data_IF_821502874754
#
_entry.id   IF_821502874754
#
_cell.length_a   1.000
_cell.length_b   1.000
_cell.length_c   1.000
_cell.angle_alpha   90.00
_cell.angle_beta   90.00
_cell.angle_gamma   90.00
#
_symmetry.space_group_name_H-M   'P 1'
#
loop_
_entity.id
_entity.type
_entity.pdbx_description
1 polymer ?
#
# COMPACT_ATOMS: atom_id res chain seq x y z
N UNK A 1 -28.68 8.89 1.07
CA UNK A 1 -27.01 9.47 0.68
C UNK A 1 -25.96 9.61 1.94
N UNK A 2 -27.11 9.35 3.18
CA UNK A 2 -26.08 8.53 4.74
C UNK A 2 -25.93 7.26 4.89
N UNK A 3 -26.79 6.42 4.18
CA UNK A 3 -26.62 5.07 4.14
C UNK A 3 -25.54 4.31 3.42
N UNK A 4 -25.14 4.94 1.93
CA UNK A 4 -24.96 4.45 0.79
C UNK A 4 -23.52 5.37 0.11
N UNK A 5 -22.55 5.36 -0.47
CA UNK A 5 -22.14 5.83 -0.81
C UNK A 5 -22.23 6.40 -2.53
N UNK A 6 -23.37 7.37 -2.48
CA UNK A 6 -23.88 8.06 -3.82
C UNK A 6 -23.71 9.65 -4.07
N UNK A 7 -23.80 9.86 -5.11
CA UNK A 7 -24.43 11.51 -5.13
C UNK A 7 -25.35 12.06 -5.54
N UNK A 8 -25.82 13.23 -5.56
CA UNK A 8 -27.04 13.76 -5.77
C UNK A 8 -27.23 13.63 -7.07
N UNK A 9 -25.71 13.64 -8.07
CA UNK A 9 -26.23 13.89 -9.81
C UNK A 9 -26.96 12.11 -9.95
N UNK A 10 -26.33 10.62 -9.02
CA UNK A 10 -27.08 9.65 -9.53
C UNK A 10 -28.61 9.79 -8.82
N UNK A 11 -28.66 9.96 -8.68
CA UNK A 11 -30.11 10.41 -7.87
C UNK A 11 -31.20 10.79 -8.72
N UNK A 12 -30.63 11.76 -9.73
CA UNK A 12 -31.16 12.44 -10.62
C UNK A 12 -32.07 11.85 -11.79
N UNK A 13 -30.92 10.48 -12.42
CA UNK A 13 -31.95 9.70 -12.70
C UNK A 13 -33.15 8.66 -12.24
N UNK A 14 -33.15 8.41 -11.30
CA UNK A 14 -33.75 7.35 -10.60
C UNK A 14 -35.14 8.23 -10.04
N UNK A 15 -35.46 9.49 -9.55
CA UNK A 15 -36.24 10.22 -9.03
C UNK A 15 -36.60 12.22 -9.61
N UNK A 16 -36.00 11.82 -10.73
CA UNK A 16 -36.62 12.94 -11.35
C UNK A 16 -35.93 14.64 -10.96
N UNK A 17 -35.27 14.27 -9.88
CA UNK A 17 -34.65 15.57 -9.62
C UNK A 17 -33.58 16.22 -9.73
N UNK A 18 -33.30 17.50 -9.92
CA UNK A 18 -31.65 17.86 -10.13
C UNK A 18 -31.15 18.05 -9.51
N UNK A 19 -29.92 17.21 -9.45
CA UNK A 19 -28.63 16.41 -8.42
C UNK A 19 -28.07 17.62 -7.94
N UNK A 20 -27.84 18.64 -9.21
CA UNK A 20 -26.59 19.67 -8.49
C UNK A 20 -27.99 20.96 -7.45
N UNK A 21 -29.08 21.27 -7.39
CA UNK A 21 -29.72 21.99 -6.42
C UNK A 21 -30.04 20.82 -5.50
N UNK A 22 -30.46 19.77 -5.20
CA UNK A 22 -30.27 18.99 -4.37
C UNK A 22 -29.52 18.65 -3.35
N UNK A 23 -27.77 18.57 -4.23
CA UNK A 23 -26.57 18.50 -3.62
C UNK A 23 -26.67 20.14 -2.76
N UNK A 24 -26.83 21.30 -3.20
CA UNK A 24 -27.02 22.41 -2.09
C UNK A 24 -27.75 22.10 -1.10
N UNK A 25 -29.27 21.43 -1.14
CA UNK A 25 -30.30 21.43 -0.58
C UNK A 25 -29.68 20.43 0.89
N UNK A 26 -29.39 19.43 -0.08
CA UNK A 26 -28.76 18.64 1.41
C UNK A 26 -27.46 18.82 1.99
N UNK A 27 -26.59 19.86 0.95
CA UNK A 27 -25.24 20.36 2.15
C UNK A 27 -25.93 21.27 3.02
N UNK A 28 -26.57 21.98 2.73
CA UNK A 28 -26.90 23.69 3.66
C UNK A 28 -28.09 23.28 3.90
N UNK A 29 -29.07 22.46 3.88
CA UNK A 29 -30.16 22.18 5.05
C UNK A 29 -30.83 20.91 5.58
N UNK A 30 -30.23 19.48 4.86
CA UNK A 30 -30.95 18.46 5.26
C UNK A 30 -29.83 17.83 5.74
N UNK A 31 -28.51 17.89 5.85
CA UNK A 31 -27.91 17.16 6.74
C UNK A 31 -26.95 17.22 7.95
N UNK A 32 -27.39 18.67 8.30
CA UNK A 32 -27.10 19.04 9.03
C UNK A 32 -25.22 18.77 9.30
N UNK A 33 -24.89 19.27 7.87
CA UNK A 33 -23.58 19.39 8.00
C UNK A 33 -23.19 20.95 8.54
N UNK A 34 -23.90 21.97 8.35
CA UNK A 34 -23.33 22.82 8.85
C UNK A 34 -23.73 23.04 10.65
N UNK A 35 -23.80 22.07 11.45
CA UNK A 35 -24.42 21.65 12.76
C UNK A 35 -23.56 21.02 12.82
N UNK A 36 -22.78 20.28 12.02
CA UNK A 36 -21.79 18.92 12.77
C UNK A 36 -20.69 20.23 13.57
N UNK A 37 -20.89 19.18 14.61
CA UNK A 37 -19.94 19.15 16.18
C UNK A 37 -18.25 19.46 15.88
N UNK A 38 -17.82 18.87 14.55
CA UNK A 38 -16.10 18.88 14.18
C UNK A 38 -16.50 19.60 13.03
N UNK A 39 -17.38 20.14 12.41
CA UNK A 39 -16.90 21.26 11.65
C UNK A 39 -15.87 22.25 11.55
N UNK A 40 -15.39 22.84 12.93
CA UNK A 40 -14.59 23.51 13.03
C UNK A 40 -12.99 23.19 12.63
N UNK A 41 -12.84 22.00 12.77
CA UNK A 41 -11.14 21.07 12.38
C UNK A 41 -11.01 20.15 12.00
N UNK A 42 -12.50 19.62 11.36
CA UNK A 42 -12.80 18.35 10.48
C UNK A 42 -11.47 18.43 9.15
N UNK A 43 -11.20 19.03 8.88
CA UNK A 43 -9.64 19.15 7.54
C UNK A 43 -8.80 18.80 8.52
N UNK A 44 -8.22 19.17 9.52
CA UNK A 44 -7.11 18.46 10.63
C UNK A 44 -7.11 17.54 11.04
N UNK A 45 -8.15 17.33 11.70
CA UNK A 45 -8.53 15.71 12.65
C UNK A 45 -9.74 15.64 12.62
N UNK A 46 -10.27 14.05 12.89
CA UNK A 46 -11.42 13.52 13.49
C UNK A 46 -11.59 12.17 14.26
N UNK A 47 -12.03 12.69 15.21
CA UNK A 47 -11.65 11.29 16.43
C UNK A 47 -13.24 11.23 16.81
N UNK A 48 -13.50 9.70 17.07
CA UNK A 48 -14.17 9.11 17.26
C UNK A 48 -14.47 8.08 18.00
N UNK A 49 -14.15 8.27 19.73
CA UNK A 49 -13.38 7.56 20.72
C UNK A 49 -14.49 5.85 20.88
N UNK A 50 -16.22 6.24 20.47
CA UNK A 50 -17.15 5.14 20.48
C UNK A 50 -16.46 4.46 19.42
N UNK A 51 -15.90 4.34 18.42
CA UNK A 51 -15.71 2.88 17.82
C UNK A 51 -14.16 2.52 17.62
N UNK A 52 -13.59 2.49 18.89
CA UNK A 52 -12.30 1.94 19.37
C UNK A 52 -12.48 0.39 19.40
N UNK A 53 -11.97 -0.48 19.06
CA UNK A 53 -11.89 -1.58 19.32
C UNK A 53 -10.62 -2.45 20.05
N UNK A 54 -10.75 -3.83 19.86
CA UNK A 54 -9.47 -4.44 20.55
C UNK A 54 -8.26 -4.79 19.01
N UNK A 55 -8.88 -4.67 18.21
CA UNK A 55 -8.13 -4.66 16.98
C UNK A 55 -8.34 -3.35 15.82
N UNK A 56 -7.14 -2.54 15.55
CA UNK A 56 -7.60 -1.88 14.96
C UNK A 56 -6.09 -1.77 13.65
N UNK A 57 -5.95 -1.12 12.75
CA UNK A 57 -5.53 -0.81 11.16
C UNK A 57 -5.05 0.36 11.23
N UNK A 58 -3.70 1.29 10.96
CA UNK A 58 -3.47 2.22 10.99
C UNK A 58 -2.92 2.29 8.99
N UNK A 59 -3.16 3.35 8.66
CA UNK A 59 -3.20 3.26 6.99
C UNK A 59 -3.00 5.09 6.89
N UNK A 60 -1.97 5.25 5.53
CA UNK A 60 -2.29 6.50 5.23
C UNK A 60 -3.24 6.35 3.57
N UNK A 61 -3.89 7.31 3.17
CA UNK A 61 -4.74 7.78 2.25
C UNK A 61 -4.60 9.07 1.92
N UNK A 62 -4.84 9.14 0.43
CA UNK A 62 -4.71 10.36 -0.33
C UNK A 62 -6.44 10.79 -0.51
N UNK A 63 -7.42 11.58 0.19
CA UNK A 63 -8.75 11.52 -0.29
C UNK A 63 -8.84 12.81 -1.12
N UNK A 64 -7.81 14.17 -1.35
CA UNK A 64 -8.15 14.56 -2.09
C UNK A 64 -6.61 15.38 -2.34
N UNK A 65 -6.40 15.59 -3.63
CA UNK A 65 -5.17 16.34 -4.29
C UNK A 65 -3.51 16.02 -4.02
N UNK A 66 -3.47 15.08 -3.71
CA UNK A 66 -1.85 14.14 -3.17
C UNK A 66 -2.15 14.65 -1.37
N UNK A 67 -2.79 15.68 -0.88
CA UNK A 67 -3.10 15.39 0.84
C UNK A 67 -2.67 14.26 1.92
N UNK A 68 -2.12 13.84 2.26
CA UNK A 68 -1.96 12.59 3.42
C UNK A 68 -3.03 12.53 4.36
N UNK A 69 -3.38 11.36 4.63
CA UNK A 69 -4.32 11.47 5.70
C UNK A 69 -4.20 9.88 6.77
N UNK A 70 -3.37 10.27 7.53
CA UNK A 70 -3.76 8.72 9.00
C UNK A 70 -5.06 8.20 9.39
N UNK A 71 -5.18 7.35 8.61
CA UNK A 71 -6.49 6.89 9.16
C UNK A 71 -6.70 5.47 9.86
N UNK A 72 -7.34 5.86 11.40
CA UNK A 72 -7.45 4.50 12.07
C UNK A 72 -8.54 4.03 12.32
N UNK A 73 -8.94 2.95 11.89
CA UNK A 73 -9.91 2.18 11.72
C UNK A 73 -9.98 0.73 12.76
N UNK A 74 -11.29 0.76 12.94
CA UNK A 74 -11.73 -0.80 13.53
C UNK A 74 -11.53 -1.63 12.80
N UNK A 75 -10.86 -2.90 13.07
CA UNK A 75 -11.36 -4.26 12.01
C UNK A 75 -12.61 -4.81 12.44
N UNK A 76 -13.20 -4.89 13.20
CA UNK A 76 -14.34 -5.38 13.60
C UNK A 76 -15.38 -5.14 13.55
N UNK A 77 -15.66 -3.95 12.80
CA UNK A 77 -16.56 -3.00 11.77
C UNK A 77 -16.73 -3.81 10.42
N UNK A 78 -15.94 -4.52 10.32
CA UNK A 78 -15.41 -4.97 8.83
C UNK A 78 -16.32 -3.75 7.74
N UNK A 79 -15.72 -2.74 7.83
CA UNK A 79 -15.79 -1.35 6.54
C UNK A 79 -17.48 -1.09 6.87
N UNK A 80 -18.15 -1.22 7.93
CA UNK A 80 -19.25 -0.80 7.84
C UNK A 80 -19.45 0.49 8.92
N UNK A 81 -20.71 1.07 9.57
CA UNK A 81 -20.61 2.19 10.60
C UNK A 81 -19.69 1.66 11.63
N UNK A 82 -18.78 2.10 12.39
CA UNK A 82 -17.91 2.37 13.83
C UNK A 82 -16.50 1.95 13.02
N UNK A 83 -16.18 1.94 11.85
CA UNK A 83 -15.07 1.69 11.08
C UNK A 83 -13.78 2.21 11.62
N UNK A 84 -14.24 3.73 11.08
CA UNK A 84 -13.57 4.94 11.46
C UNK A 84 -13.37 5.33 13.16
N UNK A 85 -12.05 5.48 13.11
CA UNK A 85 -11.49 5.71 14.55
C UNK A 85 -11.24 7.27 14.91
N UNK A 86 -10.20 7.42 13.45
CA UNK A 86 -9.61 8.92 13.57
C UNK A 86 -9.23 8.63 11.91
N UNK A 87 -9.44 10.21 11.61
CA UNK A 87 -8.81 10.67 10.37
C UNK A 87 -8.41 11.76 10.70
N UNK A 88 -6.79 12.01 10.45
CA UNK A 88 -5.84 13.09 10.94
C UNK A 88 -5.30 13.35 9.69
N UNK A 89 -5.20 14.75 9.38
CA UNK A 89 -3.96 15.47 8.22
C UNK A 89 -3.14 15.16 8.90
N UNK A 90 -2.20 14.53 7.51
CA UNK A 90 -0.59 14.12 7.73
C UNK A 90 -0.46 13.22 8.47
N UNK A 91 1.11 12.94 8.18
CA UNK A 91 1.98 11.54 8.81
C UNK A 91 3.04 11.62 9.81
N UNK A 92 3.10 12.65 10.37
CA UNK A 92 3.72 13.08 11.33
C UNK A 92 3.65 12.61 12.59
N UNK A 93 4.33 12.00 12.87
CA UNK A 93 4.50 11.14 14.39
C UNK A 93 3.62 11.93 15.47
N UNK A 94 3.85 13.48 15.35
CA UNK A 94 3.48 14.42 16.88
C UNK A 94 1.68 14.63 16.40
N UNK A 95 2.15 15.23 14.90
CA UNK A 95 0.19 15.50 14.85
C UNK A 95 -0.44 14.24 14.75
N UNK A 96 -0.15 12.92 14.57
CA UNK A 96 -1.36 12.24 14.74
C UNK A 96 -1.37 11.40 16.39
N UNK A 97 -0.32 11.31 16.76
CA UNK A 97 -0.46 11.42 18.77
C UNK A 97 -1.06 12.25 19.20
N UNK A 98 -0.85 14.02 19.00
CA UNK A 98 -1.63 14.41 19.31
C UNK A 98 -3.19 14.89 19.32
N UNK A 99 -3.68 14.62 18.41
CA UNK A 99 -5.20 13.66 18.04
C UNK A 99 -5.54 12.97 18.57
N UNK A 100 -4.82 11.34 18.41
CA UNK A 100 -5.05 10.33 19.13
C UNK A 100 -5.22 10.32 20.70
N UNK A 101 -4.57 11.27 21.37
CA UNK A 101 -4.62 11.50 22.90
C UNK A 101 -6.25 12.20 23.51
N UNK A 102 -6.85 12.29 22.45
CA UNK A 102 -7.83 12.94 22.80
C UNK A 102 -9.38 12.01 23.02
N UNK A 103 -8.61 10.57 22.33
CA UNK A 103 -9.35 9.48 23.20
C UNK A 103 -8.91 8.81 24.51
N UNK A 104 -9.84 9.26 25.35
CA UNK A 104 -9.41 8.15 26.95
C UNK A 104 -8.58 7.53 27.24
N UNK A 105 -7.96 7.54 27.64
CA UNK A 105 -6.53 6.03 28.26
C UNK A 105 -6.93 4.97 28.06
N UNK A 106 -8.36 4.86 29.48
CA UNK A 106 -8.98 3.74 29.42
C UNK A 106 -9.19 2.90 27.82
N UNK A 107 -9.61 3.79 27.34
CA UNK A 107 -10.05 3.52 25.84
C UNK A 107 -9.47 2.35 25.16
N UNK A 108 -7.41 3.47 24.88
CA UNK A 108 -6.66 3.28 24.27
C UNK A 108 -5.89 1.95 24.62
N UNK A 109 -6.00 1.97 25.83
CA UNK A 109 -5.49 0.73 26.78
C UNK A 109 -6.17 -0.51 26.29
N UNK A 110 -7.29 -0.27 25.99
CA UNK A 110 -8.35 -1.87 25.70
C UNK A 110 -7.73 -2.24 24.38
N UNK A 111 -6.72 -1.36 23.27
CA UNK A 111 -6.71 -2.09 22.14
C UNK A 111 -5.05 -3.13 22.53
N UNK A 112 -5.47 -4.10 21.72
CA UNK A 112 -5.07 -5.26 21.87
C UNK A 112 -4.23 -5.79 20.88
N UNK A 113 -4.37 -5.11 19.56
CA UNK A 113 -3.62 -5.43 18.03
C UNK A 113 -3.95 -4.63 17.73
N UNK A 114 -2.58 -3.89 16.79
CA UNK A 114 -2.84 -3.00 15.79
C UNK A 114 -1.41 -3.63 14.40
N UNK A 115 -2.44 -3.38 13.34
CA UNK A 115 -1.46 -3.52 12.09
C UNK A 115 -1.50 -2.36 11.49
N UNK A 116 -0.10 -2.32 10.93
CA UNK A 116 0.49 -1.07 10.35
C UNK A 116 1.20 -1.27 9.18
N UNK A 117 1.63 -0.38 8.59
CA UNK A 117 2.72 -0.22 7.48
C UNK A 117 4.15 -0.34 8.18
N UNK A 118 5.09 -0.37 7.36
CA UNK A 118 6.69 -0.79 7.86
C UNK A 118 7.30 0.86 7.78
N UNK A 119 6.77 1.76 8.85
CA UNK A 119 7.23 2.98 8.50
C UNK A 119 7.26 3.24 10.29
N UNK A 120 8.82 3.88 10.41
CA UNK A 120 8.82 4.69 11.79
C UNK A 120 7.81 5.43 12.47
N UNK A 121 6.83 6.38 11.72
CA UNK A 121 6.60 7.80 12.07
C UNK A 121 4.81 6.39 12.66
N UNK A 122 4.15 5.36 12.29
CA UNK A 122 3.35 4.34 12.62
C UNK A 122 3.65 3.71 13.86
N UNK A 123 4.80 2.98 13.48
CA UNK A 123 5.13 2.87 15.34
C UNK A 123 5.85 3.63 16.25
N UNK A 124 6.09 4.84 16.13
CA UNK A 124 6.14 6.10 17.54
C UNK A 124 4.62 6.08 17.41
N UNK A 125 3.79 6.10 16.96
CA UNK A 125 2.26 6.73 16.76
C UNK A 125 1.73 5.15 17.84
N UNK A 126 1.75 3.96 17.73
CA UNK A 126 1.06 3.04 18.11
C UNK A 126 1.73 2.83 19.08
N UNK A 127 2.91 3.12 19.61
CA UNK A 127 3.88 2.91 20.95
C UNK A 127 3.33 4.08 22.18
N UNK A 128 3.23 5.19 21.17
CA UNK A 128 2.69 6.29 22.30
C UNK A 128 1.04 6.06 22.81
N UNK A 129 0.12 5.56 22.15
CA UNK A 129 -1.21 5.97 21.81
C UNK A 129 -1.43 4.40 22.75
N UNK A 130 -0.69 3.46 21.51
CA UNK A 130 -1.59 2.20 22.38
C UNK A 130 -0.74 1.55 23.17
N UNK A 131 0.04 1.51 24.05
CA UNK A 131 1.06 0.82 24.88
C UNK A 131 1.07 -0.64 24.97
N UNK A 132 -0.39 -1.55 24.89
CA UNK A 132 -0.55 -2.19 25.56
C UNK A 132 -0.57 -3.24 24.27
N UNK A 133 -0.56 -2.43 23.21
CA UNK A 133 -1.24 -3.49 21.71
C UNK A 133 0.34 -4.28 21.21
N UNK A 134 0.03 -5.28 20.59
CA UNK A 134 1.13 -6.02 20.12
C UNK A 134 1.25 -5.32 18.52
N UNK A 135 2.06 -4.93 18.31
CA UNK A 135 2.18 -4.18 16.96
C UNK A 135 2.86 -5.18 15.78
N UNK A 136 1.62 -5.05 14.66
CA UNK A 136 2.47 -6.02 12.94
C UNK A 136 2.44 -5.40 12.55
N UNK A 137 3.32 -5.87 11.21
CA UNK A 137 3.65 -5.17 10.35
C UNK A 137 2.81 -5.81 9.15
N UNK A 138 2.57 -5.59 8.08
CA UNK A 138 1.49 -5.54 7.27
C UNK A 138 2.60 -6.51 6.72
N UNK A 139 2.71 -7.87 5.66
CA UNK A 139 3.25 -8.64 5.09
C UNK A 139 3.23 -8.18 3.77
N UNK A 140 1.80 -7.36 2.98
CA UNK A 140 2.25 -6.99 1.83
C UNK A 140 3.08 -5.55 1.65
N UNK A 141 3.06 -5.28 2.63
CA UNK A 141 4.27 -3.95 2.25
C UNK A 141 5.62 -4.50 2.32
N UNK A 142 6.41 -5.70 3.20
CA UNK A 142 7.56 -6.37 2.91
C UNK A 142 7.11 -6.97 1.65
N UNK A 143 6.51 -7.59 1.24
CA UNK A 143 6.58 -8.28 -0.01
C UNK A 143 6.62 -7.14 -1.25
N UNK A 144 6.09 -5.94 -0.80
CA UNK A 144 6.64 -4.96 -2.29
C UNK A 144 7.58 -4.51 -2.05
N UNK A 145 8.56 -3.85 -1.01
CA UNK A 145 9.77 -3.41 -1.07
C UNK A 145 10.33 -4.67 -1.65
N UNK A 146 10.39 -5.76 -1.90
CA UNK A 146 11.47 -7.14 -2.07
C UNK A 146 10.84 -6.98 -3.92
N UNK A 147 9.70 -7.03 -4.10
CA UNK A 147 9.42 -6.74 -5.20
C UNK A 147 10.22 -4.87 -6.04
N UNK A 148 9.97 -4.51 -5.52
CA UNK A 148 10.63 -2.57 -6.00
C UNK A 148 11.87 -2.97 -6.18
N UNK A 149 12.63 -3.67 -5.11
CA UNK A 149 13.81 -3.85 -5.54
C UNK A 149 14.12 -4.88 -6.91
N UNK A 150 13.87 -5.47 -6.66
CA UNK A 150 13.59 -6.65 -8.08
C UNK A 150 13.69 -5.73 -8.91
N UNK A 151 12.58 -5.08 -9.60
CA UNK A 151 11.92 -4.01 -10.46
C UNK A 151 13.34 -2.72 -10.42
N UNK A 152 13.64 -2.28 -9.51
CA UNK A 152 15.02 -1.69 -9.54
C UNK A 152 16.09 -2.20 -10.37
N UNK A 153 16.92 -3.66 -10.26
CA UNK A 153 17.55 -4.09 -10.85
C UNK A 153 17.70 -4.37 -12.61
N UNK A 154 15.76 -4.87 -12.83
CA UNK A 154 15.65 -5.18 -14.14
C UNK A 154 15.58 -3.67 -14.95
N UNK A 155 15.05 -2.81 -14.05
CA UNK A 155 14.82 -1.47 -14.39
C UNK A 155 16.21 -0.20 -15.10
N UNK A 156 17.69 -1.01 -14.01
CA UNK A 156 19.07 -0.38 -14.65
C UNK A 156 19.48 -1.10 -15.87
N UNK A 157 19.27 -2.53 -15.77
CA UNK A 157 19.99 -3.29 -16.85
C UNK A 157 18.51 -2.65 -18.31
N UNK A 158 17.30 -2.50 -18.12
CA UNK A 158 16.66 -2.01 -19.32
C UNK A 158 17.62 -0.15 -20.03
N UNK A 159 17.70 0.20 -19.18
CA UNK A 159 18.73 1.30 -19.03
C UNK A 159 19.98 1.06 -20.06
N UNK A 160 20.60 0.09 -19.35
CA UNK A 160 21.92 -0.35 -20.11
C UNK A 160 21.73 -0.67 -21.35
N UNK A 161 20.44 -1.45 -21.74
CA UNK A 161 20.17 -2.12 -22.94
C UNK A 161 19.59 -1.09 -23.82
N UNK A 162 19.16 0.08 -23.39
CA UNK A 162 18.62 1.69 -24.25
C UNK A 162 19.81 2.19 -25.03
N UNK A 163 20.57 2.24 -23.87
CA UNK A 163 22.09 2.82 -23.99
C UNK A 163 23.02 2.05 -25.33
N UNK A 164 22.98 1.07 -25.09
CA UNK A 164 23.65 -0.10 -25.99
C UNK A 164 23.14 -0.02 -27.26
N UNK A 165 21.92 0.27 -27.38
CA UNK A 165 20.82 0.14 -28.87
C UNK A 165 21.21 1.26 -29.42
N UNK A 166 21.31 2.70 -28.59
CA UNK A 166 21.39 4.24 -29.30
C UNK A 166 23.16 4.19 -29.29
N UNK A 167 24.12 3.33 -28.77
CA UNK A 167 25.60 3.67 -29.22
C UNK A 167 25.79 2.86 -30.59
N UNK A 168 25.10 1.74 -31.04
CA UNK A 168 25.19 0.85 -31.87
C UNK A 168 24.55 1.87 -32.95
N UNK A 169 23.67 2.17 -32.80
CA UNK A 169 22.62 3.34 -34.19
C UNK A 169 23.45 4.27 -34.45
N UNK A 170 24.22 4.92 -33.63
CA UNK A 170 25.13 5.56 -33.73
C UNK A 170 26.63 5.37 -34.44
N UNK A 171 27.19 4.11 -34.00
CA UNK A 171 28.05 4.05 -34.67
C UNK A 171 27.57 3.51 -36.32
N UNK A 172 26.51 2.75 -36.59
CA UNK A 172 26.25 2.28 -37.95
C UNK A 172 26.45 3.49 -38.62
N UNK A 173 25.55 4.47 -38.03
CA UNK A 173 25.44 5.56 -39.06
C UNK A 173 27.18 6.23 -39.36
N UNK A 174 27.62 6.47 -38.71
CA UNK A 174 29.29 6.53 -38.55
C UNK A 174 30.11 5.83 -39.66
N UNK A 175 29.83 4.25 -39.55
CA UNK A 175 30.22 3.77 -40.66
C UNK A 175 29.70 3.45 -41.33
N UNK A 176 28.34 4.14 -41.67
CA UNK A 176 28.04 4.03 -43.04
C UNK A 176 27.19 2.33 -43.44
N UNK A 177 27.00 1.73 -42.33
CA UNK A 177 26.09 0.51 -42.18
C UNK A 177 24.72 0.14 -41.61
N UNK A 178 24.09 -0.08 -42.47
CA UNK A 178 22.51 -0.78 -41.74
C UNK A 178 21.99 -1.18 -39.93
N UNK A 179 22.21 -0.55 -39.24
CA UNK A 179 21.80 -0.88 -38.11
C UNK A 179 20.52 -1.84 -38.13
N UNK A 180 20.65 -3.11 -37.39
CA UNK A 180 20.25 -4.28 -36.99
C UNK A 180 20.36 -4.43 -35.42
N UNK A 181 19.26 -4.58 -34.87
CA UNK A 181 18.60 -4.96 -33.39
C UNK A 181 19.76 -6.00 -32.97
N UNK A 182 19.95 -6.39 -31.94
CA UNK A 182 20.26 -8.04 -31.86
C UNK A 182 19.36 -8.29 -30.76
N UNK A 183 18.98 -9.49 -31.35
CA UNK A 183 17.24 -10.53 -31.55
C UNK A 183 17.21 -11.54 -30.56
N UNK A 184 17.29 -11.81 -29.28
CA UNK A 184 17.12 -12.98 -28.63
C UNK A 184 16.45 -14.16 -29.06
N UNK A 185 16.67 -15.36 -28.49
CA UNK A 185 15.75 -16.56 -28.76
C UNK A 185 14.18 -16.56 -28.71
N UNK A 186 13.27 -15.88 -28.24
CA UNK A 186 11.70 -15.63 -27.88
C UNK A 186 11.42 -14.07 -28.89
N UNK A 187 12.53 -13.66 -29.72
CA UNK A 187 12.27 -12.74 -31.00
C UNK A 187 12.45 -11.16 -30.08
N UNK A 188 12.48 -11.12 -28.77
CA UNK A 188 12.64 -10.06 -28.12
C UNK A 188 14.13 -9.29 -28.45
N UNK A 189 14.21 -8.11 -28.66
CA UNK A 189 15.68 -7.31 -28.21
C UNK A 189 15.65 -7.26 -27.03
N UNK A 190 16.80 -7.02 -26.08
CA UNK A 190 17.20 -7.14 -24.91
C UNK A 190 16.22 -5.85 -24.18
N UNK A 191 16.02 -5.03 -24.85
CA UNK A 191 15.22 -3.40 -24.04
C UNK A 191 14.11 -3.89 -23.96
N UNK A 192 13.72 -4.79 -24.91
CA UNK A 192 11.92 -5.43 -25.61
C UNK A 192 12.16 -6.44 -24.00
N UNK A 193 12.87 -7.53 -24.43
CA UNK A 193 12.71 -8.56 -23.19
C UNK A 193 12.41 -8.09 -21.72
N UNK A 194 13.22 -7.09 -21.32
CA UNK A 194 13.49 -6.30 -19.55
C UNK A 194 12.14 -5.52 -19.91
N UNK A 195 11.31 -4.74 -20.56
CA UNK A 195 9.94 -3.99 -20.61
C UNK A 195 9.03 -5.29 -20.47
N UNK A 196 8.54 -6.24 -21.29
CA UNK A 196 7.90 -7.02 -21.42
C UNK A 196 7.66 -7.99 -19.89
N UNK A 197 8.90 -7.91 -19.33
CA UNK A 197 9.33 -9.37 -18.34
C UNK A 197 9.26 -8.60 -16.80
N UNK A 198 8.21 -7.30 -17.05
CA UNK A 198 8.24 -6.33 -16.00
C UNK A 198 6.57 -7.19 -14.46
N UNK A 199 5.50 -7.57 -15.50
CA UNK A 199 4.49 -8.13 -14.91
C UNK A 199 4.80 -10.12 -14.62
N UNK A 200 5.42 -10.37 -15.21
CA UNK A 200 6.19 -11.99 -14.84
C UNK A 200 6.97 -12.25 -13.65
N UNK A 201 7.77 -10.97 -13.71
CA UNK A 201 8.55 -11.09 -12.05
C UNK A 201 7.51 -11.02 -10.90
N UNK A 202 6.56 -10.35 -11.09
CA UNK A 202 5.36 -9.79 -9.74
C UNK A 202 4.66 -11.36 -9.53
N UNK A 203 4.76 -12.38 -10.32
CA UNK A 203 4.37 -13.75 -10.66
C UNK A 203 5.17 -14.48 -9.78
N UNK A 204 4.73 -15.81 -9.23
CA UNK A 204 5.04 -17.08 -8.87
C UNK A 204 5.05 -17.74 -10.14
N UNK A 205 6.21 -18.59 -9.95
CA UNK A 205 5.99 -18.97 -11.58
C UNK A 205 5.36 -20.17 -11.87
N UNK A 206 4.52 -20.92 -10.64
CA UNK A 206 3.72 -21.35 -10.79
C UNK A 206 2.33 -21.00 -11.57
N UNK A 207 2.57 -19.83 -11.42
CA UNK A 207 1.32 -18.56 -12.11
C UNK A 207 1.41 -18.24 -13.49
N UNK A 208 2.50 -18.24 -14.19
CA UNK A 208 2.94 -18.29 -14.61
C UNK A 208 2.24 -19.03 -16.53
N UNK A 209 1.81 -18.13 -17.77
CA UNK A 209 1.60 -18.87 -18.45
C UNK A 209 2.81 -19.67 -19.86
N UNK A 210 2.30 -20.34 -20.65
CA UNK A 210 3.20 -20.58 -21.28
C UNK A 210 4.21 -19.70 -21.80
N UNK A 211 3.49 -18.45 -22.29
CA UNK A 211 4.37 -17.57 -23.06
C UNK A 211 5.17 -16.58 -21.86
N UNK A 212 4.79 -16.62 -20.87
CA UNK A 212 5.54 -15.78 -19.73
C UNK A 212 6.81 -17.18 -19.06
N UNK A 213 6.39 -18.07 -19.35
CA UNK A 213 7.62 -19.21 -19.12
C UNK A 213 8.68 -18.88 -19.79
N UNK A 214 8.51 -19.42 -21.29
CA UNK A 214 9.41 -19.28 -22.28
C UNK A 214 10.06 -18.14 -22.33
N UNK A 215 9.45 -16.60 -21.92
CA UNK A 215 10.25 -15.08 -21.39
C UNK A 215 11.16 -15.64 -20.30
N UNK A 216 10.55 -16.02 -19.21
CA UNK A 216 11.40 -16.17 -18.19
C UNK A 216 13.01 -16.86 -18.03
N UNK A 217 12.58 -17.71 -19.30
CA UNK A 217 14.34 -18.79 -19.29
C UNK A 217 14.65 -17.69 -20.12
N UNK A 218 14.65 -17.39 -21.04
CA UNK A 218 15.08 -16.21 -21.49
C UNK A 218 15.63 -15.07 -20.89
N UNK A 219 15.23 -14.47 -19.91
CA UNK A 219 14.93 -13.51 -18.91
C UNK A 219 16.39 -13.61 -18.50
N UNK A 220 16.33 -15.36 -17.81
CA UNK A 220 16.96 -15.56 -16.40
C UNK A 220 18.30 -16.07 -17.18
N UNK A 221 18.90 -16.94 -18.37
CA UNK A 221 20.07 -17.13 -19.03
C UNK A 221 20.77 -15.68 -19.32
N UNK A 222 19.79 -14.71 -19.92
CA UNK A 222 20.23 -13.37 -20.09
C UNK A 222 21.30 -12.84 -19.23
N UNK A 223 20.48 -12.57 -17.98
CA UNK A 223 20.07 -11.86 -17.04
C UNK A 223 20.32 -12.92 -15.61
N UNK A 224 21.37 -14.03 -15.13
CA UNK A 224 21.70 -14.69 -13.95
C UNK A 224 21.35 -13.78 -12.92
N UNK A 225 21.57 -12.86 -12.15
CA UNK A 225 21.69 -11.57 -11.58
C UNK A 225 19.87 -11.17 -11.06
N UNK A 226 19.09 -11.32 -12.16
CA UNK A 226 17.57 -11.07 -11.98
C UNK A 226 17.07 -12.14 -11.56
N UNK A 227 17.64 -13.72 -12.04
CA UNK A 227 16.82 -14.85 -11.57
C UNK A 227 17.48 -14.80 -9.75
N UNK A 228 18.33 -14.36 -9.44
CA UNK A 228 18.83 -14.30 -8.03
C UNK A 228 17.70 -13.33 -7.21
N UNK A 229 17.65 -12.37 -7.96
CA UNK A 229 17.02 -11.65 -6.90
C UNK A 229 15.52 -12.47 -7.41
N UNK A 230 14.89 -12.65 -8.16
CA UNK A 230 13.77 -13.05 -8.31
C UNK A 230 13.36 -14.45 -7.33
N UNK A 231 14.37 -14.96 -7.29
CA UNK A 231 14.48 -16.24 -5.95
C UNK A 231 14.45 -15.75 -4.79
N UNK A 232 14.97 -14.38 -4.12
CA UNK A 232 15.05 -13.91 -3.17
C UNK A 232 13.62 -13.45 -3.11
N UNK A 233 12.86 -12.43 -3.22
CA UNK A 233 12.09 -12.13 -3.84
C UNK A 233 10.73 -12.84 -3.22
N UNK A 234 10.80 -14.50 -4.13
CA UNK A 234 9.58 -15.20 -3.79
C UNK A 234 10.16 -16.03 -2.58
N UNK A 235 11.54 -16.38 -2.11
CA UNK A 235 11.74 -16.56 -1.45
C UNK A 235 11.55 -16.07 0.10
N UNK A 236 11.51 -15.13 0.01
CA UNK A 236 10.56 -13.86 1.17
C UNK A 236 9.09 -14.16 1.28
N UNK A 237 8.38 -14.50 0.31
CA UNK A 237 7.17 -14.75 0.10
C UNK A 237 6.87 -15.64 0.78
N UNK A 238 7.40 -16.80 0.20
CA UNK A 238 7.15 -18.28 0.71
C UNK A 238 7.35 -18.12 2.06
N UNK A 239 8.55 -17.68 3.02
CA UNK A 239 8.52 -17.52 4.34
C UNK A 239 7.35 -16.94 5.05
N UNK A 240 7.15 -15.75 4.79
CA UNK A 240 5.15 -15.13 4.74
C UNK A 240 3.89 -16.11 4.77
N UNK A 241 4.00 -17.37 3.46
CA UNK A 241 3.33 -18.15 3.33
C UNK A 241 3.14 -19.32 3.95
N UNK A 242 4.22 -20.06 4.06
CA UNK A 242 4.32 -21.44 4.67
C UNK A 242 4.72 -21.72 6.17
N UNK A 243 5.46 -20.64 6.94
CA UNK A 243 5.41 -20.71 8.47
C UNK A 243 4.10 -20.08 9.06
N UNK A 244 3.69 -21.31 10.43
CA UNK A 244 2.88 -20.71 11.05
C UNK A 244 3.44 -20.49 12.94
N UNK A 245 4.45 -20.83 12.81
CA UNK A 245 5.29 -21.06 13.91
C UNK A 245 6.18 -19.62 13.85
N UNK A 246 6.24 -18.76 14.81
CA UNK A 246 6.95 -17.75 15.09
C UNK A 246 8.74 -18.33 15.28
N UNK A 247 8.90 -19.44 16.09
CA UNK A 247 10.44 -19.48 15.71
C UNK A 247 10.47 -20.53 14.08
N UNK A 248 10.05 -20.87 13.79
CA UNK A 248 10.28 -21.16 12.12
C UNK A 248 10.12 -20.46 11.27
N UNK A 249 9.82 -19.32 11.48
CA UNK A 249 9.61 -17.97 10.75
C UNK A 249 11.35 -17.41 10.96
N UNK A 250 11.24 -17.07 11.90
CA UNK A 250 12.74 -16.81 12.90
C UNK A 250 14.08 -17.37 11.96
N UNK A 251 13.75 -18.34 12.01
CA UNK A 251 14.92 -19.33 11.59
C UNK A 251 14.99 -19.39 9.74
N UNK A 252 14.04 -18.98 9.09
CA UNK A 252 13.32 -19.00 7.70
C UNK A 252 14.33 -17.50 7.64
N UNK A 253 13.91 -16.24 8.58
CA UNK A 253 14.40 -15.24 8.20
C UNK A 253 16.13 -15.16 7.94
N UNK A 254 16.57 -15.65 9.57
CA UNK A 254 17.77 -15.59 9.02
C UNK A 254 18.43 -16.02 7.84
N UNK A 255 18.09 -17.55 7.60
CA UNK A 255 18.39 -18.19 6.58
C UNK A 255 18.67 -16.93 4.81
N UNK A 256 17.20 -16.10 5.03
CA UNK A 256 17.18 -15.56 3.13
C UNK A 256 17.89 -14.32 4.14
N UNK A 257 18.08 -13.53 5.31
CA UNK A 257 19.29 -12.41 5.56
C UNK A 257 20.58 -13.12 5.38
N UNK A 258 20.92 -14.14 5.81
CA UNK A 258 22.16 -14.57 4.66
C UNK A 258 22.60 -15.29 3.01
N UNK A 259 21.57 -15.50 2.58
CA UNK A 259 21.22 -15.20 0.94
C UNK A 259 21.46 -13.81 0.43
N UNK A 260 20.77 -13.01 1.00
CA UNK A 260 21.18 -11.39 0.53
C UNK A 260 22.43 -10.71 0.87
N UNK A 261 22.64 -11.50 1.85
CA UNK A 261 24.55 -10.81 2.31
C UNK A 261 25.35 -11.90 1.19
N UNK A 262 25.30 -12.92 1.05
CA UNK A 262 25.73 -13.46 -0.01
C UNK A 262 25.65 -12.90 -1.51
N UNK A 263 24.75 -12.58 -1.85
CA UNK A 263 24.11 -11.98 -3.06
C UNK A 263 24.88 -10.42 -3.41
N UNK A 264 25.00 -9.96 -2.30
CA UNK A 264 25.42 -8.57 -2.66
C UNK A 264 24.27 -7.39 -3.64
N UNK A 265 23.58 -7.80 -3.07
CA UNK A 265 22.31 -6.92 -4.15
C UNK A 265 22.32 -5.82 -3.13
N UNK A 266 22.56 -4.13 -3.13
CA UNK A 266 22.36 -3.10 -2.78
C UNK A 266 20.96 -3.17 -2.63
N UNK A 267 20.31 -3.07 -3.42
CA UNK A 267 18.65 -2.85 -3.06
C UNK A 267 18.30 -4.07 -2.14
N UNK A 268 18.79 -5.04 -2.13
CA UNK A 268 18.07 -6.00 -0.58
C UNK A 268 18.96 -6.27 0.18
N UNK A 269 20.14 -5.65 0.36
CA UNK A 269 20.84 -5.11 1.61
C UNK A 269 19.66 -3.90 2.87
N UNK A 270 19.26 -2.85 1.95
CA UNK A 270 18.12 -1.92 2.59
C UNK A 270 17.02 -2.67 2.52
N UNK A 271 16.98 -4.08 2.06
CA UNK A 271 15.76 -4.15 2.52
C UNK A 271 15.79 -5.43 4.01
N UNK A 272 16.67 -6.15 3.60
CA UNK A 272 17.12 -7.01 5.10
C UNK A 272 17.67 -6.05 6.11
N UNK A 273 17.95 -4.96 6.02
CA UNK A 273 18.17 -3.61 7.29
C UNK A 273 16.91 -3.15 7.89
N UNK A 274 16.11 -3.04 7.03
CA UNK A 274 14.84 -2.05 7.40
C UNK A 274 13.98 -3.34 7.97
N UNK A 275 14.13 -5.01 7.51
CA UNK A 275 13.03 -5.85 8.23
C UNK A 275 13.82 -6.29 9.50
N UNK A 276 15.53 -6.03 9.80
CA UNK A 276 16.10 -6.06 10.78
C UNK A 276 15.32 -4.65 12.24
N UNK A 277 15.76 -3.82 11.40
CA UNK A 277 14.79 -2.47 12.31
C UNK A 277 13.53 -3.01 12.97
N UNK A 278 12.22 -3.53 12.01
CA UNK A 278 11.58 -3.83 12.35
C UNK A 278 11.16 -5.26 12.97
N UNK A 279 12.09 -5.88 13.21
CA UNK A 279 12.38 -7.20 13.57
C UNK A 279 11.17 -8.06 14.52
N UNK A 280 10.39 -7.61 15.46
CA UNK A 280 9.52 -8.12 16.50
C UNK A 280 8.61 -7.72 15.76
N UNK A 281 7.80 -7.12 15.31
CA UNK A 281 6.93 -6.63 14.40
C UNK A 281 6.64 -7.22 13.45
N UNK A 282 7.71 -7.59 12.18
CA UNK A 282 7.83 -8.47 11.44
C UNK A 282 7.35 -9.65 11.83
N UNK A 283 7.79 -10.41 12.60
CA UNK A 283 7.53 -11.84 13.10
C UNK A 283 6.42 -11.62 14.21
N UNK A 284 5.80 -10.96 14.78
CA UNK A 284 4.17 -10.72 15.46
C UNK A 284 3.41 -11.71 14.47
N UNK A 285 3.46 -10.92 13.22
CA UNK A 285 2.07 -11.68 11.55
C UNK A 285 2.50 -13.28 12.06
N UNK A 286 3.43 -13.67 12.80
CA UNK A 286 3.42 -15.42 13.13
C UNK A 286 2.59 -15.53 13.94
N UNK A 287 1.98 -14.41 14.46
CA UNK A 287 1.17 -14.94 15.86
C UNK A 287 -0.29 -15.25 15.61
N UNK A 288 -0.78 -14.31 15.16
CA UNK A 288 -2.13 -13.90 15.06
C UNK A 288 -2.42 -13.92 13.58
N UNK A 289 -1.27 -13.46 12.13
CA UNK A 289 -1.69 -13.11 11.05
C UNK A 289 -2.44 -12.52 10.48
N UNK A 290 -2.00 -11.20 11.54
CA UNK A 290 -2.85 -10.02 11.23
C UNK A 290 -2.42 -9.33 9.78
N UNK A 291 -3.14 -9.02 9.38
CA UNK A 291 -2.46 -8.17 8.19
C UNK A 291 -4.18 -6.94 7.44
N UNK A 292 -3.17 -6.05 7.21
CA UNK A 292 -3.92 -4.53 6.56
C UNK A 292 -4.78 -4.76 5.32
N UNK A 293 -5.19 -5.85 4.99
CA UNK A 293 -5.73 -6.41 3.84
C UNK A 293 -7.52 -5.41 4.10
N UNK A 294 -7.67 -5.40 5.04
CA UNK A 294 -8.65 -4.91 5.80
C UNK A 294 -8.92 -3.18 5.93
N UNK A 295 -7.73 -2.10 5.80
CA UNK A 295 -7.68 -1.15 5.34
C UNK A 295 -7.20 -0.64 4.55
N UNK A 296 -6.65 -1.50 3.59
CA UNK A 296 -6.48 -1.72 2.07
C UNK A 296 -7.97 -1.65 1.38
N UNK A 297 -8.67 -2.80 1.92
CA UNK A 297 -10.17 -2.73 1.59
C UNK A 297 -10.75 -1.59 2.05
N UNK A 298 -10.40 -1.03 3.08
CA UNK A 298 -11.39 0.69 3.33
C UNK A 298 -11.01 1.90 2.39
N UNK A 299 -9.58 1.97 2.24
CA UNK A 299 -9.10 2.75 1.76
C UNK A 299 -9.61 2.87 0.09
N UNK A 300 -9.68 1.75 -0.27
CA UNK A 300 -10.28 1.59 -1.63
C UNK A 300 -11.82 2.01 -1.74
N UNK A 301 -12.70 2.17 -1.03
CA UNK A 301 -13.97 2.34 -0.93
C UNK A 301 -13.56 3.72 -0.53
N UNK A 302 -12.82 4.52 0.24
CA UNK A 302 -12.70 5.79 0.06
C UNK A 302 -12.38 6.69 -1.18
N UNK A 303 -11.51 5.66 -1.79
CA UNK A 303 -11.21 5.86 -3.19
C UNK A 303 -12.17 5.95 -4.36
N UNK A 304 -13.04 4.54 -4.12
CA UNK A 304 -14.33 4.91 -5.06
C UNK A 304 -15.63 5.75 -4.85
N UNK A 305 -15.57 6.05 -3.40
CA UNK A 305 -16.50 7.12 -3.11
C UNK A 305 -16.07 8.61 -3.94
N UNK A 306 -14.54 8.80 -3.32
CA UNK A 306 -13.78 9.86 -4.32
C UNK A 306 -14.14 10.15 -5.94
N UNK A 307 -14.20 9.10 -6.61
CA UNK A 307 -14.16 8.45 -7.96
C UNK A 307 -15.59 8.89 -8.38
N UNK A 308 -16.74 8.75 -7.58
CA UNK A 308 -18.23 8.63 -7.89
C UNK A 308 -18.63 10.56 -7.96
N UNK A 309 -17.84 11.16 -6.78
CA UNK A 309 -17.88 12.64 -6.80
C UNK A 309 -16.86 13.34 -7.92
N UNK A 310 -16.21 12.58 -8.86
CA UNK A 310 -15.40 13.16 -9.64
C UNK A 310 -14.34 13.44 -9.23
N UNK A 311 -13.80 13.68 -8.17
CA UNK A 311 -12.78 14.43 -7.38
C UNK A 311 -13.53 14.84 -6.17
N UNK A 312 -12.50 15.85 -5.38
CA UNK A 312 -12.89 16.32 -3.97
C UNK A 312 -12.72 18.01 -4.26
N UNK A 313 -13.76 18.56 -4.42
CA UNK A 313 -13.74 20.20 -4.34
C UNK A 313 -14.29 20.76 -3.02
N UNK A 314 -14.64 20.20 -2.06
CA UNK A 314 -14.88 20.36 -0.92
C UNK A 314 -14.97 18.83 0.17
N UNK A 315 -13.45 19.19 0.69
CA UNK A 315 -12.95 18.18 1.85
C UNK A 315 -13.36 18.28 2.80
N UNK A 316 -13.98 18.90 3.74
CA UNK A 316 -15.02 18.70 5.10
C UNK A 316 -15.49 18.47 4.33
N UNK A 317 -16.49 18.48 3.40
CA UNK A 317 -17.86 17.62 2.88
C UNK A 317 -17.83 16.37 2.68
N UNK A 318 -16.55 16.50 1.61
CA UNK A 318 -16.49 15.12 2.17
C UNK A 318 -15.99 14.15 2.98
N UNK A 319 -15.20 14.60 4.04
CA UNK A 319 -14.93 14.00 5.27
C UNK A 319 -16.41 13.57 5.97
N UNK A 320 -16.87 15.22 6.37
CA UNK A 320 -18.24 14.54 6.62
C UNK A 320 -19.44 13.92 6.19
N UNK A 321 -19.35 13.13 5.00
CA UNK A 321 -20.16 12.58 4.49
C UNK A 321 -19.79 11.39 4.33
N UNK A 322 -18.32 10.75 4.52
CA UNK A 322 -17.59 9.78 4.93
C UNK A 322 -17.68 9.17 6.77
N UNK A 323 -17.74 10.08 7.47
CA UNK A 323 -17.90 10.44 8.84
C UNK A 323 -19.84 9.95 9.08
N UNK A 324 -20.48 10.06 8.06
CA UNK A 324 -21.87 9.63 8.04
C UNK A 324 -21.80 8.06 7.66
N UNK A 325 -21.03 7.73 7.22
CA UNK A 325 -21.17 6.09 6.48
C UNK A 325 -20.56 5.31 7.45
N UNK A 326 -19.45 5.82 7.63
CA UNK A 326 -18.24 5.00 8.70
C UNK A 326 -17.83 5.01 9.60
N UNK A 327 -18.10 6.22 10.81
CA UNK A 327 -18.30 6.21 11.80
C UNK A 327 -19.45 6.33 12.61
#
# INVERSE_FOLDING_TARGET
>A
METVPTTSRSLDNYYHINGDTFEKQYKEKLSGYREWSEYSHAEEWLVFPENIGESICIDETAPSNGELYTVVTNRASRGGKGTIIAIVKGVAADTVTEALMRIDEGKRLTVKEITMDMSNSMRLISKRCFPNAIRTIDRFHIQKLACDALQEMRIAHRWDAIQADTDAREEAKYSGKTYAPIVLANGDTHKQLLARSRYLLFKSADKWTESQRQRAEVLFETYPDLKEAYSLTHSLRMIFSKNTIKDAARLSLARWYNKVDDSGFKSFNVIAATLYEHYDEVLNFFVNRATNAFAESFNARIKAFRATLRGVTDIRFFLFRLTKLYA
#
